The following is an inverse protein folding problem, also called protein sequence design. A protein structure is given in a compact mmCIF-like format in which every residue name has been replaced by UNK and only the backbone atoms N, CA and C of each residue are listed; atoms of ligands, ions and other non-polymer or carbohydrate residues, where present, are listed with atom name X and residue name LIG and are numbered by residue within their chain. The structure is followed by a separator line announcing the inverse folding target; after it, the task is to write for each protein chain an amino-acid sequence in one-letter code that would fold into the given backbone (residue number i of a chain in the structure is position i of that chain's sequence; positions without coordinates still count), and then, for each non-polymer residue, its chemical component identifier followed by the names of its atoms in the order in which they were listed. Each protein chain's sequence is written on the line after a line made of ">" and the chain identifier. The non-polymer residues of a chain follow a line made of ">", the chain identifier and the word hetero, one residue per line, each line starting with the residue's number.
data_IF_423720785599
#
_entry.id   IF_423720785599
#
_cell.length_a   1.000
_cell.length_b   1.000
_cell.length_c   1.000
_cell.angle_alpha   90.00
_cell.angle_beta   90.00
_cell.angle_gamma   90.00
#
_symmetry.space_group_name_H-M   'P 1'
#
loop_
_entity.id
_entity.type
_entity.pdbx_description
1 polymer ?
#
# COMPACT_ATOMS: atom_id res chain seq x y z
N UNK A 1 -13.39 7.63 10.05
CA UNK A 1 -14.39 6.75 11.32
C UNK A 1 -15.53 7.81 11.47
N UNK A 2 -15.76 9.01 11.71
CA UNK A 2 -16.47 9.55 11.42
C UNK A 2 -17.56 9.97 10.48
N UNK A 3 -17.41 9.79 9.20
CA UNK A 3 -18.13 9.63 7.83
C UNK A 3 -18.81 7.98 7.85
N UNK A 4 -18.22 7.15 8.22
CA UNK A 4 -18.69 5.71 8.41
C UNK A 4 -20.01 5.72 9.78
N UNK A 5 -19.34 6.32 10.82
CA UNK A 5 -19.90 6.09 11.92
C UNK A 5 -21.70 7.13 11.62
N UNK A 6 -21.65 8.35 11.20
CA UNK A 6 -22.47 9.26 10.48
C UNK A 6 -23.57 8.53 9.75
N UNK A 7 -23.06 7.72 8.92
CA UNK A 7 -23.78 6.51 7.69
C UNK A 7 -24.46 5.69 8.31
N UNK A 8 -23.83 5.00 9.28
CA UNK A 8 -24.44 4.23 10.11
C UNK A 8 -25.63 4.37 11.17
N UNK A 9 -25.80 5.97 11.46
CA UNK A 9 -26.70 6.55 12.61
C UNK A 9 -27.66 7.06 11.63
N UNK A 10 -27.38 7.66 10.86
CA UNK A 10 -28.47 7.96 9.69
C UNK A 10 -29.02 6.57 9.37
N UNK A 11 -28.69 5.41 9.14
CA UNK A 11 -29.47 4.22 9.16
C UNK A 11 -30.15 4.37 10.04
N UNK A 12 -29.70 4.46 11.44
CA UNK A 12 -30.51 4.09 12.67
C UNK A 12 -31.92 4.36 12.63
N UNK A 13 -31.38 6.16 12.25
CA UNK A 13 -32.47 7.17 12.50
C UNK A 13 -33.72 6.75 11.61
N UNK A 14 -33.65 5.80 10.45
CA UNK A 14 -34.20 5.79 9.35
C UNK A 14 -33.98 6.99 8.68
N UNK A 15 -33.38 7.56 8.57
CA UNK A 15 -33.10 8.96 7.29
C UNK A 15 -31.96 8.09 5.88
N UNK A 16 -31.53 7.17 6.18
CA UNK A 16 -31.19 6.02 5.29
C UNK A 16 -31.47 4.63 5.06
N UNK A 17 -32.34 4.37 3.48
CA UNK A 17 -32.33 3.50 3.79
C UNK A 17 -31.34 1.95 4.04
N UNK A 18 -30.23 2.20 3.07
CA UNK A 18 -28.39 1.36 3.22
C UNK A 18 -28.00 2.00 3.58
N UNK A 19 -26.77 1.44 3.83
CA UNK A 19 -25.46 2.45 3.72
C UNK A 19 -24.82 2.12 2.86
N UNK A 20 -23.94 3.17 2.49
CA UNK A 20 -23.00 2.95 1.02
C UNK A 20 -22.63 1.95 0.59
N UNK A 21 -21.64 0.97 1.74
CA UNK A 21 -21.11 0.20 1.32
C UNK A 21 -21.83 -1.43 1.34
N UNK A 22 -23.36 -1.52 1.92
CA UNK A 22 -24.24 -2.09 1.98
C UNK A 22 -25.21 -2.11 -0.02
N UNK A 23 -25.63 -1.34 -0.17
CA UNK A 23 -25.40 -0.58 -1.80
C UNK A 23 -24.31 -1.66 -2.51
N UNK A 24 -23.21 -1.19 -2.18
CA UNK A 24 -21.89 -1.39 -3.53
C UNK A 24 -21.87 -3.28 -3.26
N UNK A 25 -22.20 -3.74 -1.82
CA UNK A 25 -22.39 -5.09 -1.63
C UNK A 25 -23.46 -5.76 -2.54
N UNK A 26 -24.48 -5.55 -2.72
CA UNK A 26 -25.58 -5.30 -3.49
C UNK A 26 -25.47 -5.17 -4.86
N UNK A 27 -24.59 -4.15 -5.30
CA UNK A 27 -24.19 -4.40 -6.58
C UNK A 27 -23.16 -5.74 -7.43
N UNK A 28 -22.59 -6.51 -6.11
CA UNK A 28 -21.70 -7.15 -6.68
C UNK A 28 -22.29 -8.15 -7.39
N UNK A 29 -23.58 -8.89 -7.16
CA UNK A 29 -24.64 -9.90 -7.50
C UNK A 29 -24.82 -9.37 -9.38
N UNK A 30 -24.99 -7.86 -9.41
CA UNK A 30 -25.51 -7.55 -11.23
C UNK A 30 -23.96 -7.30 -11.64
N UNK A 31 -22.68 -7.04 -10.78
CA UNK A 31 -21.07 -7.02 -11.77
C UNK A 31 -21.03 -8.21 -12.20
N UNK A 32 -21.00 -9.38 -11.63
CA UNK A 32 -20.73 -10.60 -12.10
C UNK A 32 -21.89 -11.19 -13.38
N UNK A 33 -23.37 -11.04 -13.40
CA UNK A 33 -24.14 -10.79 -14.68
C UNK A 33 -23.57 -10.32 -15.58
N UNK A 34 -22.92 -8.73 -15.34
CA UNK A 34 -22.62 -7.92 -16.39
C UNK A 34 -21.12 -7.99 -17.19
N UNK A 35 -19.80 -8.79 -15.89
CA UNK A 35 -18.99 -9.08 -16.30
C UNK A 35 -19.27 -10.44 -17.16
N UNK A 36 -20.04 -11.31 -16.55
CA UNK A 36 -19.75 -12.54 -17.72
C UNK A 36 -20.49 -12.78 -19.16
N UNK A 37 -21.72 -11.67 -19.50
CA UNK A 37 -22.02 -10.73 -20.68
C UNK A 37 -20.75 -9.69 -21.55
N UNK A 38 -20.23 -9.10 -20.67
CA UNK A 38 -19.26 -8.28 -21.25
C UNK A 38 -18.33 -9.15 -21.98
N UNK A 39 -17.53 -10.09 -20.72
CA UNK A 39 -16.40 -10.98 -21.54
C UNK A 39 -16.78 -11.97 -22.61
N UNK A 40 -18.29 -12.27 -22.81
CA UNK A 40 -18.72 -13.07 -24.06
C UNK A 40 -19.05 -12.05 -25.40
N UNK A 41 -19.76 -10.56 -25.14
CA UNK A 41 -19.73 -9.80 -26.53
C UNK A 41 -19.15 -8.84 -26.60
N UNK A 42 -17.75 -9.03 -27.36
CA UNK A 42 -16.49 -8.20 -27.71
C UNK A 42 -17.09 -7.34 -28.46
N UNK A 43 -16.67 -6.22 -28.21
CA UNK A 43 -16.82 -4.59 -29.13
C UNK A 43 -17.98 -4.44 -29.92
N UNK A 44 -19.27 -4.95 -29.63
CA UNK A 44 -20.49 -4.45 -29.51
C UNK A 44 -21.03 -3.31 -29.06
N UNK A 45 -22.04 -2.65 -28.92
CA UNK A 45 -22.81 -1.59 -28.34
C UNK A 45 -23.18 -1.90 -27.30
N UNK A 46 -23.80 -3.23 -26.95
CA UNK A 46 -24.11 -3.81 -25.89
C UNK A 46 -23.01 -3.97 -24.91
N UNK A 47 -21.74 -4.45 -25.70
CA UNK A 47 -20.82 -4.57 -24.76
C UNK A 47 -19.93 -3.39 -23.81
N UNK A 48 -20.36 -2.11 -24.88
CA UNK A 48 -19.55 -0.75 -23.88
C UNK A 48 -21.07 -0.03 -23.13
N UNK A 49 -22.33 -0.41 -23.60
CA UNK A 49 -23.29 -0.19 -22.70
C UNK A 49 -23.32 -0.48 -21.39
N UNK A 50 -23.22 -2.02 -21.00
CA UNK A 50 -22.60 -2.96 -19.84
C UNK A 50 -21.93 -1.74 -18.88
N UNK A 51 -21.00 -1.41 -19.39
CA UNK A 51 -19.97 -0.55 -18.74
C UNK A 51 -20.86 0.69 -18.07
N UNK A 52 -21.67 1.50 -18.58
CA UNK A 52 -22.33 2.46 -18.25
C UNK A 52 -23.62 1.78 -17.22
N UNK A 53 -24.21 0.70 -17.94
CA UNK A 53 -25.21 0.08 -16.50
C UNK A 53 -24.61 -0.01 -15.21
N UNK A 54 -23.26 -0.92 -15.43
CA UNK A 54 -22.74 -0.67 -13.92
C UNK A 54 -22.25 0.51 -13.08
N UNK A 55 -21.64 1.58 -14.38
CA UNK A 55 -21.38 2.76 -13.58
C UNK A 55 -22.67 3.49 -12.94
N UNK A 56 -23.84 3.46 -13.29
CA UNK A 56 -24.68 4.16 -12.99
C UNK A 56 -25.09 3.26 -11.43
N UNK A 57 -25.01 1.70 -11.64
CA UNK A 57 -25.36 1.05 -9.95
C UNK A 57 -24.42 1.78 -9.22
N UNK A 58 -23.06 1.78 -9.39
CA UNK A 58 -22.19 2.51 -8.55
C UNK A 58 -21.95 3.75 -7.94
N UNK A 59 -22.87 4.72 -9.37
CA UNK A 59 -22.84 5.60 -8.80
C UNK A 59 -24.16 6.29 -7.78
N UNK A 60 -24.79 5.61 -8.58
CA UNK A 60 -26.04 5.56 -7.35
C UNK A 60 -25.83 5.19 -5.94
N UNK A 61 -25.06 3.81 -5.57
CA UNK A 61 -24.58 3.33 -4.47
C UNK A 61 -23.66 4.82 -3.82
N UNK A 62 -22.85 5.45 -4.59
CA UNK A 62 -21.86 6.16 -4.14
C UNK A 62 -22.05 7.78 -3.98
N UNK A 63 -23.78 7.95 -4.08
CA UNK A 63 -24.59 9.12 -3.79
C UNK A 63 -23.94 10.12 -4.76
N UNK A 64 -23.86 10.03 -6.43
CA UNK A 64 -23.58 10.96 -7.45
C UNK A 64 -25.29 10.58 -8.55
N UNK A 65 -26.25 10.66 -7.90
CA UNK A 65 -27.62 10.23 -8.55
C UNK A 65 -28.02 12.06 -8.49
N UNK A 66 -27.70 12.77 -7.47
CA UNK A 66 -28.54 14.07 -7.16
C UNK A 66 -28.19 15.13 -8.36
N UNK A 67 -28.73 16.33 -8.22
CA UNK A 67 -29.26 17.49 -9.20
C UNK A 67 -27.55 18.01 -9.56
N UNK A 68 -27.28 18.15 -8.61
CA UNK A 68 -25.96 18.66 -8.54
C UNK A 68 -24.89 17.74 -9.26
N UNK A 69 -24.98 16.78 -10.47
CA UNK A 69 -24.00 16.33 -10.95
C UNK A 69 -24.88 16.29 -12.48
N UNK A 70 -24.09 17.15 -13.03
CA UNK A 70 -24.02 16.87 -14.51
C UNK A 70 -23.68 15.64 -15.25
N UNK A 71 -24.40 15.40 -16.01
CA UNK A 71 -24.23 14.01 -16.72
C UNK A 71 -24.06 14.49 -18.33
N UNK A 72 -23.01 13.70 -18.77
CA UNK A 72 -22.93 13.25 -20.05
C UNK A 72 -22.24 14.58 -21.02
N UNK A 73 -21.21 15.19 -20.26
CA UNK A 73 -20.69 16.36 -21.11
C UNK A 73 -19.38 15.96 -21.85
N UNK A 74 -19.07 16.50 -23.40
CA UNK A 74 -17.76 16.76 -23.71
C UNK A 74 -17.19 17.71 -23.84
N UNK A 75 -16.30 17.18 -23.38
CA UNK A 75 -15.58 19.07 -22.51
C UNK A 75 -14.03 19.22 -23.75
N UNK A 76 -13.86 19.68 -24.15
CA UNK A 76 -12.56 19.93 -25.04
C UNK A 76 -11.68 20.06 -23.83
N UNK A 77 -10.45 19.71 -24.31
CA UNK A 77 -9.19 19.65 -23.24
C UNK A 77 -7.81 19.86 -23.69
N UNK A 78 -7.88 19.90 -24.47
CA UNK A 78 -7.24 20.43 -26.04
C UNK A 78 -7.75 20.88 -27.12
N UNK A 79 -6.25 21.63 -28.26
CA UNK A 79 -7.08 21.64 -29.26
C UNK A 79 -7.80 20.36 -30.08
N UNK A 80 -7.23 19.51 -29.43
CA UNK A 80 -7.87 17.96 -30.66
C UNK A 80 -8.27 17.19 -30.02
N UNK A 81 -8.46 17.17 -28.46
CA UNK A 81 -8.83 16.69 -27.67
C UNK A 81 -9.87 16.80 -26.99
N UNK A 82 -11.17 16.18 -26.99
CA UNK A 82 -12.44 16.28 -25.85
C UNK A 82 -12.47 15.11 -24.75
N UNK A 83 -12.56 15.17 -23.61
CA UNK A 83 -12.87 14.18 -22.46
C UNK A 83 -14.34 14.24 -22.91
N UNK A 84 -15.03 12.77 -22.38
CA UNK A 84 -16.09 11.86 -22.88
C UNK A 84 -16.27 12.25 -20.93
N UNK A 85 -16.63 13.16 -20.21
CA UNK A 85 -16.93 13.33 -18.91
C UNK A 85 -18.79 12.59 -18.67
N UNK A 86 -18.62 11.77 -18.46
CA UNK A 86 -19.96 10.45 -17.93
C UNK A 86 -20.54 11.48 -16.83
N UNK A 87 -19.94 12.13 -15.76
CA UNK A 87 -20.60 12.87 -14.60
C UNK A 87 -19.66 14.03 -14.12
N UNK A 88 -20.19 14.99 -14.26
CA UNK A 88 -19.48 15.97 -13.61
C UNK A 88 -19.88 16.70 -12.30
N UNK A 89 -19.19 16.50 -11.00
CA UNK A 89 -19.41 17.50 -10.07
C UNK A 89 -18.40 18.79 -9.67
N UNK A 90 -19.33 19.46 -9.66
CA UNK A 90 -18.86 21.15 -8.98
C UNK A 90 -18.57 21.82 -7.96
N UNK A 91 -17.42 22.71 -7.69
CA UNK A 91 -17.43 22.95 -5.95
C UNK A 91 -18.71 24.15 -5.76
N UNK A 92 -18.23 24.66 -4.98
CA UNK A 92 -19.65 25.47 -4.25
C UNK A 92 -19.60 26.74 -4.96
N UNK A 93 -18.28 27.48 -5.65
CA UNK A 93 -17.35 28.07 -6.36
C UNK A 93 -17.83 28.15 -8.25
N UNK A 94 -18.43 26.46 -8.31
CA UNK A 94 -18.46 26.41 -9.43
C UNK A 94 -17.68 25.81 -10.60
N UNK A 95 -16.55 25.84 -10.00
CA UNK A 95 -15.03 24.84 -10.66
C UNK A 95 -15.25 23.57 -10.74
N UNK A 96 -14.96 22.89 -11.65
CA UNK A 96 -14.79 21.46 -11.77
C UNK A 96 -14.27 20.50 -10.49
N UNK A 97 -14.69 19.72 -9.71
CA UNK A 97 -13.93 19.28 -8.62
C UNK A 97 -13.61 17.79 -9.09
N UNK A 98 -14.61 17.14 -9.54
CA UNK A 98 -14.65 15.29 -9.75
C UNK A 98 -15.23 15.40 -11.59
N UNK A 99 -14.77 14.57 -12.77
CA UNK A 99 -14.80 14.03 -13.32
C UNK A 99 -14.85 12.78 -13.55
N UNK A 100 -16.17 12.10 -13.73
CA UNK A 100 -16.01 10.86 -13.77
C UNK A 100 -16.29 10.39 -15.47
N UNK A 101 -15.25 9.30 -15.58
CA UNK A 101 -15.13 9.04 -16.68
C UNK A 101 -15.30 7.51 -17.20
N UNK A 102 -16.23 6.96 -18.26
CA UNK A 102 -15.83 5.58 -18.63
C UNK A 102 -14.89 5.18 -19.35
N UNK A 103 -14.48 3.76 -19.22
CA UNK A 103 -13.64 3.26 -20.34
C UNK A 103 -13.44 1.95 -20.34
N UNK A 104 -13.51 1.57 -21.84
CA UNK A 104 -13.63 0.10 -22.13
C UNK A 104 -12.10 -0.49 -21.84
N UNK A 105 -12.05 -1.20 -20.37
CA UNK A 105 -11.13 -1.70 -20.13
C UNK A 105 -11.87 -3.16 -19.13
N UNK A 106 -10.76 -4.22 -19.53
CA UNK A 106 -11.09 -5.68 -19.05
C UNK A 106 -10.15 -6.29 -18.22
N UNK A 107 -9.67 -6.76 -17.35
CA UNK A 107 -8.32 -7.50 -16.81
C UNK A 107 -7.99 -8.48 -17.72
N UNK A 108 -8.86 -9.27 -18.08
CA UNK A 108 -8.77 -10.35 -19.19
C UNK A 108 -8.40 -10.22 -20.36
N UNK A 109 -7.95 -8.76 -20.85
CA UNK A 109 -7.49 -8.09 -21.78
C UNK A 109 -6.00 -7.62 -21.42
N UNK A 110 -5.13 -8.53 -20.44
CA UNK A 110 -4.09 -7.52 -19.99
C UNK A 110 -3.57 -6.28 -20.34
N UNK A 111 -4.55 -5.56 -20.22
CA UNK A 111 -4.46 -4.30 -20.21
C UNK A 111 -4.58 -3.13 -18.81
N UNK A 112 -3.49 -2.27 -18.27
CA UNK A 112 -3.44 -1.13 -17.76
C UNK A 112 -4.91 -0.29 -17.87
N UNK A 113 -6.06 -0.06 -17.37
CA UNK A 113 -6.81 0.89 -17.37
C UNK A 113 -6.45 2.22 -17.51
N UNK A 114 -4.87 2.88 -16.80
CA UNK A 114 -4.30 3.64 -17.42
C UNK A 114 -4.35 3.50 -19.11
N UNK A 115 -3.56 2.85 -19.60
CA UNK A 115 -3.46 2.62 -21.36
C UNK A 115 -4.72 2.47 -22.19
N UNK A 116 -5.89 2.29 -21.10
CA UNK A 116 -7.40 1.58 -21.90
C UNK A 116 -8.04 3.16 -22.60
N UNK A 117 -8.76 3.39 -23.76
CA UNK A 117 -10.04 4.17 -24.14
C UNK A 117 -11.21 4.18 -23.13
N UNK A 118 -11.13 5.78 -23.47
CA UNK A 118 -12.13 6.38 -22.90
C UNK A 118 -13.78 5.86 -23.51
N UNK A 119 -14.95 5.92 -23.14
CA UNK A 119 -16.19 5.55 -23.99
C UNK A 119 -16.81 6.90 -24.27
N UNK A 120 -16.96 7.69 -25.38
CA UNK A 120 -18.11 8.41 -25.93
C UNK A 120 -19.56 7.73 -25.39
N UNK A 121 -20.17 7.75 -24.46
CA UNK A 121 -21.51 7.00 -24.43
C UNK A 121 -22.45 8.28 -24.90
N UNK A 122 -22.61 9.54 -25.07
CA UNK A 122 -23.14 9.86 -26.19
C UNK A 122 -23.63 9.87 -27.71
N UNK A 123 -22.60 8.89 -28.06
CA UNK A 123 -22.15 8.66 -29.17
C UNK A 123 -22.91 6.71 -29.48
N UNK A 124 -22.86 6.52 -28.20
CA UNK A 124 -23.61 4.65 -28.11
C UNK A 124 -25.02 5.24 -28.39
N UNK A 125 -25.73 6.15 -28.13
CA UNK A 125 -27.12 6.23 -27.91
C UNK A 125 -27.26 7.12 -29.47
N UNK A 126 -26.91 7.01 -30.29
CA UNK A 126 -27.10 7.70 -31.57
C UNK A 126 -27.44 6.33 -32.66
N UNK A 127 -28.53 6.29 -32.80
CA UNK A 127 -29.17 5.03 -33.84
C UNK A 127 -28.76 5.76 -35.45
N UNK A 128 -27.13 5.56 -35.47
CA UNK A 128 -26.79 5.48 -36.67
C UNK A 128 -25.95 4.16 -37.16
N UNK A 129 -26.69 3.74 -38.70
CA UNK A 129 -25.77 2.42 -38.73
C UNK A 129 -24.44 2.50 -38.86
N UNK A 130 -23.89 3.93 -38.96
CA UNK A 130 -22.67 3.24 -39.72
C UNK A 130 -21.50 4.20 -38.39
N UNK A 131 -21.73 3.94 -37.02
CA UNK A 131 -20.99 4.49 -35.96
C UNK A 131 -19.51 3.47 -36.27
N UNK A 132 -18.36 4.70 -36.55
CA UNK A 132 -17.06 3.41 -36.84
C UNK A 132 -16.76 3.41 -35.33
N UNK A 133 -15.67 2.47 -34.99
CA UNK A 133 -15.39 1.82 -33.73
C UNK A 133 -14.80 3.12 -33.01
N UNK A 134 -13.90 3.88 -34.20
CA UNK A 134 -12.85 5.48 -34.32
C UNK A 134 -14.39 6.51 -33.17
N UNK A 135 -15.09 6.27 -33.72
CA UNK A 135 -15.87 7.44 -33.13
C UNK A 135 -16.54 7.05 -31.43
N UNK A 136 -16.72 5.75 -31.03
CA UNK A 136 -16.84 5.71 -29.96
C UNK A 136 -15.89 5.33 -28.75
N UNK A 137 -14.30 4.72 -29.03
CA UNK A 137 -13.56 4.80 -28.71
C UNK A 137 -12.59 5.18 -29.14
N UNK A 138 -11.82 6.60 -29.13
CA UNK A 138 -10.90 7.37 -29.70
C UNK A 138 -9.63 6.34 -29.84
N UNK A 139 -8.38 6.62 -30.55
CA UNK A 139 -7.27 6.15 -30.31
C UNK A 139 -6.39 6.78 -29.27
N UNK A 140 -6.92 7.41 -28.26
CA UNK A 140 -6.43 7.87 -26.92
C UNK A 140 -6.49 7.62 -25.91
N UNK A 141 -5.20 7.21 -25.38
CA UNK A 141 -5.17 6.59 -23.79
C UNK A 141 -6.03 7.50 -22.84
N UNK A 142 -6.20 6.92 -21.50
CA UNK A 142 -6.86 7.27 -20.78
C UNK A 142 -5.74 8.35 -19.41
N UNK A 143 -4.36 7.53 -19.79
CA UNK A 143 -3.10 8.63 -19.43
C UNK A 143 -3.30 9.42 -19.86
N UNK A 144 -2.84 9.93 -21.72
CA UNK A 144 -3.16 11.12 -22.71
C UNK A 144 -4.49 12.12 -22.23
N UNK A 145 -5.62 11.59 -21.97
CA UNK A 145 -6.59 12.33 -21.62
C UNK A 145 -6.53 12.69 -19.90
N UNK A 146 -5.79 11.95 -19.32
CA UNK A 146 -5.86 12.21 -17.68
C UNK A 146 -4.85 13.92 -17.97
N UNK A 147 -3.72 13.60 -18.29
CA UNK A 147 -2.26 14.54 -18.37
C UNK A 147 -2.83 16.03 -18.93
N UNK A 148 -3.98 15.59 -20.25
CA UNK A 148 -4.40 16.90 -20.85
C UNK A 148 -5.27 17.80 -20.00
N UNK A 149 -6.55 16.99 -19.16
CA UNK A 149 -7.46 17.00 -18.01
C UNK A 149 -7.05 18.10 -16.65
N UNK A 150 -5.70 17.41 -16.37
CA UNK A 150 -5.02 17.89 -15.41
C UNK A 150 -3.97 19.01 -15.34
N UNK A 151 -3.33 19.24 -16.74
CA UNK A 151 -2.23 19.73 -16.96
C UNK A 151 -2.24 20.63 -18.38
N UNK A 152 -2.92 20.56 -19.14
CA UNK A 152 -3.42 21.25 -20.43
C UNK A 152 -3.88 23.16 -20.27
N UNK A 153 -3.80 23.48 -21.18
CA UNK A 153 -3.57 24.87 -21.28
C UNK A 153 -5.32 25.69 -20.92
N UNK A 154 -6.09 24.99 -20.10
CA UNK A 154 -7.36 25.43 -19.78
C UNK A 154 -7.31 26.24 -18.44
N UNK A 155 -8.73 27.15 -18.62
CA UNK A 155 -8.78 27.94 -17.17
C UNK A 155 -8.88 26.96 -16.42
N UNK A 156 -9.56 25.85 -15.95
CA UNK A 156 -10.56 24.96 -15.16
C UNK A 156 -10.03 23.89 -15.39
N UNK A 157 -9.34 23.94 -14.41
CA UNK A 157 -8.97 21.58 -14.18
C UNK A 157 -9.70 21.00 -12.93
N UNK A 158 -10.13 19.68 -13.31
CA UNK A 158 -10.84 19.10 -11.87
C UNK A 158 -10.14 18.93 -10.98
N UNK A 159 -10.02 18.62 -9.67
CA UNK A 159 -9.23 18.14 -8.53
C UNK A 159 -9.04 16.79 -8.90
N UNK A 160 -10.36 15.89 -9.43
CA UNK A 160 -9.93 14.24 -9.20
C UNK A 160 -10.67 13.79 -10.62
N UNK A 161 -10.81 12.60 -11.27
CA UNK A 161 -10.69 12.08 -12.21
C UNK A 161 -10.84 10.63 -11.58
N UNK A 162 -12.08 10.47 -11.81
CA UNK A 162 -12.19 8.68 -11.48
C UNK A 162 -12.98 7.86 -12.89
N UNK A 163 -12.03 7.03 -13.32
CA UNK A 163 -11.74 5.98 -14.28
C UNK A 163 -12.97 4.59 -13.83
N UNK A 164 -14.24 4.52 -14.58
CA UNK A 164 -14.82 3.07 -14.34
C UNK A 164 -14.82 2.75 -15.59
N UNK A 165 -14.27 1.35 -15.28
CA UNK A 165 -14.21 0.18 -15.98
C UNK A 165 -15.37 -0.77 -15.56
N UNK A 166 -15.02 -2.17 -16.56
CA UNK A 166 -16.20 -3.69 -16.03
C UNK A 166 -15.62 -3.65 -14.62
N UNK A 167 -13.87 -3.93 -14.75
CA UNK A 167 -13.42 -5.15 -13.44
C UNK A 167 -12.99 -3.66 -12.83
N UNK A 168 -12.58 -2.17 -12.82
CA UNK A 168 -11.70 -2.07 -11.83
C UNK A 168 -12.43 -0.66 -11.94
N UNK A 169 -12.37 0.67 -10.85
CA UNK A 169 -12.44 1.38 -10.66
C UNK A 169 -10.70 2.75 -9.97
N UNK A 170 -11.05 3.29 -10.63
CA UNK A 170 -9.29 4.09 -10.55
C UNK A 170 -10.16 5.38 -10.19
N UNK A 171 -9.09 5.88 -8.87
CA UNK A 171 -9.63 7.23 -8.59
C UNK A 171 -7.89 8.20 -8.43
N UNK A 172 -8.14 9.24 -9.12
CA UNK A 172 -6.69 10.06 -9.67
C UNK A 172 -7.43 10.97 -9.02
N UNK A 173 -6.16 11.79 -8.42
CA UNK A 173 -6.16 13.20 -7.42
C UNK A 173 -5.10 14.17 -8.34
N UNK A 174 -4.98 15.34 -9.00
CA UNK A 174 -4.29 16.06 -9.73
C UNK A 174 -2.85 16.38 -8.73
N UNK A 175 -3.39 16.40 -7.27
CA UNK A 175 -2.12 17.01 -6.61
C UNK A 175 -0.95 15.88 -6.40
N UNK A 176 -1.47 14.42 -6.91
CA UNK A 176 -0.08 13.02 -6.70
C UNK A 176 -0.53 12.32 -7.90
N UNK A 177 -0.80 13.12 -8.97
CA UNK A 177 -0.72 12.20 -10.20
C UNK A 177 0.83 12.47 -11.13
N UNK A 178 1.37 13.58 -10.46
CA UNK A 178 2.56 13.88 -10.78
C UNK A 178 3.94 12.67 -10.73
N UNK A 179 3.48 12.44 -9.64
CA UNK A 179 3.94 10.92 -8.73
C UNK A 179 3.84 9.67 -9.13
N UNK A 180 2.62 9.58 -10.06
CA UNK A 180 1.89 8.54 -10.36
C UNK A 180 1.35 7.92 -9.79
N UNK A 181 1.07 8.29 -8.37
CA UNK A 181 0.06 7.66 -7.68
C UNK A 181 -1.92 7.89 -7.59
N UNK A 182 -2.31 6.33 -7.61
CA UNK A 182 -3.79 6.96 -7.75
C UNK A 182 -4.18 5.70 -6.73
N UNK A 183 -5.64 5.75 -6.67
CA UNK A 183 -6.49 4.59 -5.68
C UNK A 183 -6.70 3.84 -7.04
N UNK A 184 -6.61 2.31 -6.76
CA UNK A 184 -6.85 1.26 -8.15
C UNK A 184 -7.85 0.51 -6.88
N UNK A 185 -9.10 0.41 -7.53
CA UNK A 185 -10.40 -0.44 -6.73
C UNK A 185 -10.51 -2.13 -7.96
N UNK A 186 -10.00 -2.75 -7.52
CA UNK A 186 -10.38 -4.21 -8.20
C UNK A 186 -11.77 -4.94 -7.92
N UNK A 187 -12.40 -4.64 -8.77
CA UNK A 187 -13.92 -5.18 -8.38
C UNK A 187 -14.46 -6.65 -8.35
N UNK A 188 -13.73 -7.67 -9.49
CA UNK A 188 -13.11 -8.67 -8.96
C UNK A 188 -12.93 -9.33 -7.94
N UNK A 189 -11.84 -9.15 -7.28
CA UNK A 189 -11.57 -9.25 -5.99
C UNK A 189 -12.10 -8.92 -4.95
N UNK A 190 -12.52 -7.39 -4.70
CA UNK A 190 -13.64 -6.96 -3.60
C UNK A 190 -14.91 -7.49 -3.51
N UNK A 191 -15.95 -7.78 -4.71
CA UNK A 191 -16.42 -8.52 -4.19
C UNK A 191 -16.46 -10.10 -4.23
N UNK A 192 -15.48 -10.94 -5.16
CA UNK A 192 -15.15 -11.86 -4.82
C UNK A 192 -15.08 -12.14 -3.13
N UNK A 193 -14.44 -11.24 -2.42
CA UNK A 193 -13.75 -11.51 -0.83
C UNK A 193 -14.76 -11.42 0.24
N UNK A 194 -16.02 -10.68 -0.28
CA UNK A 194 -17.06 -9.98 0.94
C UNK A 194 -16.41 -9.39 1.93
N UNK A 195 -15.58 -9.18 1.66
CA UNK A 195 -15.17 -8.48 2.94
C UNK A 195 -15.98 -6.96 3.18
N UNK A 196 -16.20 -7.00 4.37
CA UNK A 196 -17.14 -5.69 4.54
C UNK A 196 -16.54 -4.58 5.29
N UNK A 197 -15.10 -4.60 5.25
CA UNK A 197 -13.88 -3.74 6.06
C UNK A 197 -13.42 -3.06 4.69
N UNK A 198 -13.22 -3.74 3.60
CA UNK A 198 -13.05 -3.74 1.89
C UNK A 198 -13.93 -2.24 1.83
N UNK A 199 -15.39 -2.95 1.71
CA UNK A 199 -16.46 -2.48 1.07
C UNK A 199 -16.51 -0.94 1.67
N UNK A 200 -16.00 -0.89 3.29
CA UNK A 200 -16.77 0.07 3.65
C UNK A 200 -15.19 1.43 3.19
N UNK A 201 -14.02 0.77 3.28
CA UNK A 201 -12.91 1.44 2.51
C UNK A 201 -13.50 2.00 1.25
N UNK A 202 -13.77 1.25 0.23
CA UNK A 202 -13.89 1.61 -1.31
C UNK A 202 -15.60 2.98 -0.93
N UNK A 203 -16.46 2.61 -0.31
CA UNK A 203 -17.15 4.14 0.07
C UNK A 203 -16.82 5.23 0.78
N UNK A 204 -16.00 4.45 1.50
CA UNK A 204 -15.17 6.45 2.53
C UNK A 204 -14.74 6.91 1.80
N UNK A 205 -13.71 6.19 0.39
CA UNK A 205 -12.57 6.96 -0.62
C UNK A 205 -13.34 7.73 -1.71
N UNK A 206 -14.58 6.82 -1.88
CA UNK A 206 -15.33 6.79 -3.31
C UNK A 206 -16.45 7.75 -3.48
N UNK A 207 -17.28 7.68 -2.23
CA UNK A 207 -18.54 8.16 -1.98
C UNK A 207 -18.73 10.12 -2.27
N UNK A 208 -19.56 10.52 -2.81
CA UNK A 208 -19.85 12.35 -3.39
C UNK A 208 -19.23 12.32 -1.95
N UNK A 209 -19.86 12.67 -0.72
CA UNK A 209 -19.48 13.52 0.49
C UNK A 209 -18.18 13.70 1.08
N UNK A 210 -17.54 12.09 0.45
CA UNK A 210 -16.03 11.99 1.25
C UNK A 210 -15.05 12.88 -0.06
N UNK A 211 -15.37 13.11 -1.38
CA UNK A 211 -14.72 13.38 -2.50
C UNK A 211 -15.27 15.15 -2.46
N UNK A 212 -16.43 15.01 -2.47
CA UNK A 212 -17.33 16.45 -3.00
C UNK A 212 -17.62 17.40 -1.78
N UNK A 213 -17.46 17.36 -0.59
CA UNK A 213 -18.23 17.80 0.57
C UNK A 213 -18.61 19.52 -0.29
N UNK A 214 -19.82 20.14 0.77
CA UNK A 214 -20.14 21.06 0.17
C UNK A 214 -19.75 22.15 1.04
N UNK A 215 -19.25 21.77 2.23
CA UNK A 215 -18.93 23.06 3.98
C UNK A 215 -17.45 22.43 4.07
N UNK A 216 -16.86 21.53 4.07
CA UNK A 216 -15.38 21.03 3.91
C UNK A 216 -14.46 20.97 3.12
N UNK A 217 -13.40 20.25 3.38
CA UNK A 217 -12.52 19.87 2.53
C UNK A 217 -12.70 18.08 2.17
N UNK A 218 -11.85 17.91 0.97
CA UNK A 218 -12.28 16.26 0.86
C UNK A 218 -11.67 15.61 1.68
N UNK A 219 -11.93 14.32 1.93
CA UNK A 219 -11.41 13.94 2.86
C UNK A 219 -9.76 13.37 2.78
N UNK A 220 -9.86 13.24 1.43
CA UNK A 220 -8.51 12.39 1.50
C UNK A 220 -7.02 13.94 1.72
N UNK A 221 -7.65 15.27 1.51
CA UNK A 221 -6.67 16.16 2.03
C UNK A 221 -6.64 16.26 3.62
N UNK A 222 -7.71 15.57 4.35
CA UNK A 222 -7.57 15.40 5.82
C UNK A 222 -6.67 13.83 6.49
N UNK A 223 -6.62 12.78 5.50
CA UNK A 223 -6.22 11.76 5.57
C UNK A 223 -4.36 11.99 4.93
N UNK A 224 -4.14 12.85 3.55
CA UNK A 224 -2.71 13.78 3.76
C UNK A 224 -2.19 13.79 4.94
N UNK A 225 -2.94 15.14 5.39
CA UNK A 225 -2.55 15.81 6.31
C UNK A 225 -2.47 14.93 7.49
N UNK A 226 -3.02 13.62 7.87
CA UNK A 226 -2.58 12.61 9.30
C UNK A 226 -1.93 11.98 9.19
N UNK A 227 -1.94 11.49 7.20
CA UNK A 227 -0.54 11.23 7.12
C UNK A 227 0.97 11.28 7.81
N UNK A 228 1.41 12.79 6.98
CA UNK A 228 1.96 13.55 7.37
C UNK A 228 2.26 13.56 8.55
N UNK A 229 1.83 13.80 9.41
CA UNK A 229 1.33 14.04 11.48
C UNK A 229 2.18 12.83 11.69
N UNK A 230 1.33 11.25 11.37
CA UNK A 230 2.14 10.31 11.84
C UNK A 230 3.63 10.03 11.37
N UNK A 231 3.71 10.32 9.90
CA UNK A 231 5.33 9.97 9.38
C UNK A 231 5.92 10.78 10.20
N UNK A 232 5.80 11.65 10.83
CA UNK A 232 6.54 12.75 11.45
C UNK A 232 7.07 12.23 12.51
N UNK A 233 5.58 11.96 13.42
CA UNK A 233 5.26 11.02 14.99
C UNK A 233 6.31 10.03 14.76
N UNK A 234 6.41 8.56 13.60
CA UNK A 234 7.08 7.79 13.97
C UNK A 234 8.67 8.02 13.29
N UNK A 235 8.93 9.19 13.04
CA UNK A 235 10.02 9.51 12.55
C UNK A 235 10.91 9.82 13.73
N UNK A 236 10.34 10.67 14.74
CA UNK A 236 10.46 10.88 16.03
C UNK A 236 10.75 10.13 17.14
N UNK A 237 9.55 8.93 17.00
CA UNK A 237 9.60 7.67 17.98
C UNK A 237 10.90 7.07 17.45
N UNK A 238 10.99 6.94 16.21
CA UNK A 238 12.39 5.99 15.32
C UNK A 238 13.69 6.64 16.05
N UNK A 239 13.62 7.62 15.84
CA UNK A 239 14.87 8.11 16.45
C UNK A 239 15.35 8.02 17.98
N UNK A 240 14.17 8.01 18.85
CA UNK A 240 14.53 7.75 20.25
C UNK A 240 14.87 6.21 20.53
N UNK A 241 13.70 6.12 19.45
CA UNK A 241 13.91 3.94 19.58
C UNK A 241 15.50 3.59 19.10
N UNK A 242 16.45 4.42 18.14
CA UNK A 242 17.41 4.15 17.42
C UNK A 242 18.29 4.75 18.81
N UNK A 243 18.67 5.67 19.55
CA UNK A 243 19.11 5.83 20.88
C UNK A 243 19.66 4.88 21.46
N UNK A 244 18.10 4.44 22.26
CA UNK A 244 17.97 3.84 23.58
C UNK A 244 18.56 2.64 22.73
N UNK A 245 18.10 1.59 21.57
CA UNK A 245 18.65 0.47 21.49
C UNK A 245 20.01 0.83 20.70
N UNK A 246 20.97 1.03 20.47
CA UNK A 246 22.70 1.63 20.57
C UNK A 246 23.04 1.10 21.86
N UNK A 247 22.05 2.11 22.84
CA UNK A 247 22.82 2.02 24.15
C UNK A 247 22.75 0.35 24.77
N UNK A 248 21.53 -0.14 24.48
CA UNK A 248 20.64 -1.26 25.41
C UNK A 248 22.19 -2.23 24.52
N UNK A 249 22.10 -2.08 23.17
CA UNK A 249 22.90 -3.21 22.04
C UNK A 249 24.53 -2.94 22.79
N UNK A 250 25.07 -1.68 23.00
CA UNK A 250 26.87 -1.62 23.78
C UNK A 250 26.69 -1.70 24.71
N UNK A 251 25.59 -1.95 25.90
CA UNK A 251 26.09 -2.39 27.39
C UNK A 251 25.80 -3.97 27.11
N UNK A 252 25.02 -4.44 26.28
CA UNK A 252 25.05 -5.99 26.34
C UNK A 252 26.09 -6.45 25.36
N UNK A 253 26.66 -5.97 24.52
CA UNK A 253 28.61 -6.48 23.82
C UNK A 253 28.98 -6.39 25.33
N UNK A 254 29.21 -5.24 25.84
CA UNK A 254 30.52 -5.25 26.68
C UNK A 254 29.84 -6.03 27.94
N UNK A 255 28.80 -6.37 28.71
CA UNK A 255 28.45 -7.33 29.15
C UNK A 255 29.20 -8.94 28.56
N UNK A 256 29.05 -8.91 27.68
CA UNK A 256 28.90 -10.28 26.67
C UNK A 256 30.89 -10.34 27.24
N UNK A 257 31.21 -9.36 26.57
CA UNK A 257 32.74 -9.56 27.16
C UNK A 257 33.64 -9.95 27.79
N UNK A 258 32.73 -9.31 29.25
CA UNK A 258 32.93 -9.11 30.58
C UNK A 258 32.78 -10.78 31.28
N UNK A 259 31.63 -11.25 30.47
CA UNK A 259 31.04 -12.43 31.41
C UNK A 259 31.66 -13.48 31.02
N UNK A 260 32.19 -13.84 29.18
CA UNK A 260 32.62 -14.40 28.32
C UNK A 260 34.12 -13.86 27.82
N UNK A 261 34.72 -15.20 28.33
CA UNK A 261 36.34 -14.86 27.84
C UNK A 261 36.31 -15.14 26.06
N UNK A 262 36.45 -14.00 25.42
CA UNK A 262 36.67 -13.93 23.89
C UNK A 262 38.02 -13.80 24.01
N UNK A 263 38.91 -14.56 22.68
CA UNK A 263 40.40 -14.62 22.99
C UNK A 263 40.57 -13.39 21.97
N UNK A 264 41.81 -12.67 22.38
CA UNK A 264 42.34 -11.46 21.37
C UNK A 264 41.48 -10.05 21.46
N UNK A 265 40.22 -10.13 22.84
CA UNK A 265 39.65 -8.99 23.28
C UNK A 265 39.01 -8.86 24.16
N UNK A 266 39.72 -8.05 25.48
CA UNK A 266 39.72 -7.71 26.62
C UNK A 266 38.77 -6.34 26.79
N UNK A 267 37.49 -6.79 27.34
CA UNK A 267 36.90 -6.02 27.47
C UNK A 267 36.82 -4.15 27.94
N UNK A 268 38.16 -4.15 28.90
CA UNK A 268 38.47 -2.96 29.27
C UNK A 268 39.24 -2.19 27.90
N UNK A 269 39.71 -3.20 27.23
CA UNK A 269 40.42 -2.54 25.79
C UNK A 269 39.62 -1.78 24.69
N UNK A 270 38.36 -2.14 24.57
CA UNK A 270 37.39 -1.78 24.11
C UNK A 270 37.43 -0.53 23.49
N UNK A 271 37.15 -0.24 22.29
CA UNK A 271 37.15 1.43 22.58
C UNK A 271 35.52 1.71 22.20
N UNK A 272 34.80 2.38 22.97
CA UNK A 272 33.36 3.27 23.32
C UNK A 272 33.18 3.38 21.79
N UNK A 273 34.06 4.68 21.02
CA UNK A 273 33.71 5.31 19.95
C UNK A 273 33.20 4.14 18.85
N UNK A 274 34.35 3.24 18.65
CA UNK A 274 34.37 2.33 17.61
C UNK A 274 32.79 0.90 17.92
N UNK A 275 32.43 0.67 19.03
CA UNK A 275 31.90 0.27 19.49
C UNK A 275 30.37 0.97 19.25
N UNK A 276 30.55 1.96 19.58
CA UNK A 276 29.51 2.91 18.78
C UNK A 276 28.94 2.66 17.48
N UNK A 277 29.79 2.52 16.44
CA UNK A 277 29.99 2.71 15.36
C UNK A 277 29.52 1.54 14.71
N UNK A 278 29.81 0.37 15.31
CA UNK A 278 29.60 -0.69 15.09
C UNK A 278 28.03 -1.14 15.66
N UNK A 279 27.21 -0.43 16.21
CA UNK A 279 26.17 -0.78 17.33
C UNK A 279 25.01 0.18 15.95
N UNK A 280 25.92 1.09 15.67
CA UNK A 280 24.70 2.09 14.85
C UNK A 280 25.12 0.86 13.57
N UNK A 281 25.58 0.21 12.94
CA UNK A 281 25.57 0.13 11.79
C UNK A 281 24.54 -1.60 12.03
N UNK A 282 24.44 -2.24 13.26
CA UNK A 282 24.05 -3.18 13.48
C UNK A 282 22.13 -2.60 13.42
N UNK A 283 22.02 -1.48 14.34
CA UNK A 283 20.86 -1.22 13.99
C UNK A 283 20.61 -0.82 12.14
N UNK A 284 21.26 0.20 11.40
CA UNK A 284 20.66 -0.22 10.41
C UNK A 284 20.76 -1.06 9.38
N UNK A 285 20.90 -2.32 9.91
CA UNK A 285 20.71 -3.48 9.30
C UNK A 285 19.55 -4.33 9.27
N UNK A 286 18.55 -3.96 11.06
CA UNK A 286 17.64 -4.02 11.11
C UNK A 286 16.50 -3.02 10.96
N UNK A 287 17.12 -1.33 10.28
CA UNK A 287 16.23 -1.24 9.98
C UNK A 287 15.83 -1.50 7.91
N UNK A 288 17.15 -2.17 7.46
CA UNK A 288 17.13 -2.67 6.20
C UNK A 288 16.40 -3.96 6.62
N UNK A 289 16.07 -4.19 7.15
CA UNK A 289 15.12 -6.10 7.24
C UNK A 289 13.74 -5.03 7.14
N UNK A 290 13.49 -4.20 8.13
CA UNK A 290 11.90 -3.68 8.60
C UNK A 290 11.48 -2.78 7.13
N UNK A 291 12.33 -2.42 6.11
CA UNK A 291 12.06 -1.79 5.44
C UNK A 291 11.99 -2.25 4.28
N UNK A 292 12.70 -3.51 3.99
CA UNK A 292 12.87 -4.67 2.84
C UNK A 292 11.68 -5.72 2.92
N UNK A 293 11.44 -6.10 4.39
CA UNK A 293 10.02 -6.76 4.52
C UNK A 293 8.65 -6.46 3.83
N UNK A 294 8.80 -4.51 4.32
CA UNK A 294 7.60 -3.93 4.50
C UNK A 294 7.53 -3.50 2.58
N UNK A 295 8.19 -4.09 2.07
CA UNK A 295 8.18 -3.80 0.37
C UNK A 295 8.28 -5.24 -0.22
N UNK A 296 7.40 -5.50 -0.18
CA UNK A 296 7.63 -7.01 -1.40
C UNK A 296 7.72 -6.80 -2.85
N UNK A 297 7.12 -5.72 -3.27
CA UNK A 297 7.83 -5.20 -4.62
C UNK A 297 9.25 -4.89 -5.09
N UNK A 298 9.85 -4.77 -4.42
CA UNK A 298 11.48 -5.02 -4.13
C UNK A 298 12.25 -5.94 -4.28
N UNK A 299 11.57 -7.11 -4.18
CA UNK A 299 11.95 -8.69 -4.59
C UNK A 299 13.49 -8.84 -3.57
N UNK A 300 13.30 -8.41 -2.76
CA UNK A 300 14.82 -8.56 -2.10
C UNK A 300 14.33 -9.17 -0.66
N UNK A 301 13.60 -9.94 -0.30
CA UNK A 301 13.06 -10.74 0.89
C UNK A 301 12.19 -11.58 -0.07
N UNK A 302 12.21 -13.39 0.16
CA UNK A 302 11.14 -14.04 -0.43
C UNK A 302 9.67 -13.92 0.72
N UNK A 303 9.20 -13.24 0.98
CA UNK A 303 7.93 -12.90 1.62
C UNK A 303 7.00 -13.50 1.76
N UNK A 304 6.85 -14.30 0.01
CA UNK A 304 5.86 -15.59 -0.32
C UNK A 304 6.29 -16.90 0.19
N UNK A 305 7.01 -17.10 0.68
CA UNK A 305 7.43 -18.99 1.22
C UNK A 305 7.52 -18.60 2.54
N UNK A 306 6.49 -19.48 3.20
CA UNK A 306 6.33 -20.38 4.16
C UNK A 306 7.31 -20.05 5.40
N UNK A 307 8.86 -20.74 4.92
CA UNK A 307 9.37 -21.61 5.66
C UNK A 307 10.41 -20.23 5.64
N UNK A 308 10.68 -19.23 5.04
CA UNK A 308 11.41 -17.66 5.31
C UNK A 308 10.44 -16.99 6.35
N UNK A 309 9.34 -17.04 5.96
CA UNK A 309 8.54 -16.69 7.00
C UNK A 309 7.92 -16.64 8.27
N UNK A 310 8.06 -17.39 8.18
CA UNK A 310 7.73 -18.57 9.78
C UNK A 310 9.18 -18.67 10.54
N UNK A 311 10.85 -18.62 9.81
CA UNK A 311 11.87 -19.15 10.64
C UNK A 311 12.53 -18.31 10.57
N UNK A 312 12.61 -16.95 9.38
CA UNK A 312 13.68 -16.13 9.43
C UNK A 312 13.66 -14.59 9.43
N UNK A 313 12.19 -14.72 8.89
CA UNK A 313 11.93 -12.85 8.59
C UNK A 313 12.31 -12.03 10.10
N UNK A 314 12.30 -10.65 9.70
CA UNK A 314 11.94 -10.20 10.88
C UNK A 314 10.47 -9.66 11.55
N UNK A 315 9.82 -10.26 10.74
CA UNK A 315 8.51 -10.07 11.18
C UNK A 315 7.74 -11.30 11.92
N UNK A 316 8.61 -12.39 11.88
CA UNK A 316 8.29 -13.71 12.70
C UNK A 316 9.17 -13.14 14.32
N UNK A 317 10.04 -12.58 14.41
CA UNK A 317 10.83 -12.33 15.59
C UNK A 317 10.11 -11.11 16.27
N UNK A 318 9.76 -10.13 15.46
CA UNK A 318 8.80 -9.05 15.79
C UNK A 318 7.14 -9.74 16.45
N UNK A 319 6.66 -10.40 15.73
CA UNK A 319 5.71 -11.37 16.28
C UNK A 319 5.86 -11.90 18.03
N UNK A 320 7.27 -12.92 17.89
CA UNK A 320 7.47 -13.40 18.87
C UNK A 320 8.06 -12.14 20.12
N UNK A 321 8.43 -11.44 19.71
CA UNK A 321 9.18 -9.95 20.88
C UNK A 321 8.05 -9.79 21.04
N UNK A 322 6.84 -9.37 20.36
CA UNK A 322 5.29 -8.49 21.21
C UNK A 322 4.55 -9.55 22.37
N UNK A 323 4.57 -11.03 22.26
CA UNK A 323 4.13 -11.66 22.95
C UNK A 323 4.78 -12.12 24.28
N UNK A 324 6.04 -11.60 24.02
CA UNK A 324 7.05 -12.55 25.38
C UNK A 324 7.36 -11.34 26.47
N UNK A 325 7.12 -11.09 27.22
CA UNK A 325 7.53 -10.64 28.51
C UNK A 325 9.22 -10.66 28.67
N UNK A 326 10.35 -9.04 28.39
CA UNK A 326 11.51 -9.67 28.61
C UNK A 326 11.64 -10.03 29.82
N UNK A 327 11.07 -9.65 31.16
CA UNK A 327 11.10 -9.91 32.22
C UNK A 327 11.06 -11.09 33.02
N UNK A 328 9.87 -11.91 32.04
CA UNK A 328 9.80 -13.36 32.63
C UNK A 328 10.40 -14.38 32.03
N UNK A 329 12.03 -14.05 31.07
CA UNK A 329 12.80 -14.90 30.62
C UNK A 329 13.73 -14.91 31.88
N UNK A 330 14.22 -16.63 31.95
CA UNK A 330 15.03 -17.10 32.58
C UNK A 330 16.04 -18.12 32.34
N UNK A 331 17.62 -17.77 32.06
CA UNK A 331 18.87 -17.88 32.04
C UNK A 331 19.09 -16.85 30.53
N UNK A 332 20.30 -17.51 30.17
CA UNK A 332 20.73 -16.80 29.00
C UNK A 332 20.57 -17.40 27.45
N UNK A 333 19.35 -16.88 27.03
CA UNK A 333 19.02 -17.34 25.46
C UNK A 333 19.65 -16.69 24.73
N UNK A 334 20.14 -17.12 23.54
CA UNK A 334 20.44 -16.29 22.16
C UNK A 334 19.56 -16.43 20.67
N UNK A 335 18.58 -16.86 20.69
CA UNK A 335 17.89 -16.97 19.43
C UNK A 335 17.44 -15.94 18.56
N UNK A 336 17.24 -14.82 19.07
CA UNK A 336 17.18 -13.55 18.36
C UNK A 336 18.50 -13.10 17.55
N UNK A 337 19.69 -13.44 18.70
CA UNK A 337 20.84 -13.03 17.99
C UNK A 337 21.26 -14.14 16.83
N UNK A 338 21.16 -15.16 16.91
CA UNK A 338 21.58 -16.55 16.34
C UNK A 338 20.57 -16.47 14.81
N UNK A 339 19.78 -16.00 15.54
CA UNK A 339 18.84 -15.75 13.72
C UNK A 339 18.68 -14.47 13.29
N UNK A 340 19.18 -13.08 13.61
CA UNK A 340 19.67 -12.07 12.76
C UNK A 340 20.57 -12.31 12.24
N UNK A 341 21.79 -13.41 13.08
CA UNK A 341 23.44 -13.23 12.51
C UNK A 341 23.21 -14.13 10.75
N UNK A 342 22.17 -15.57 11.38
CA UNK A 342 22.19 -16.35 10.07
C UNK A 342 21.59 -15.66 9.19
N UNK A 343 20.22 -14.91 9.18
CA UNK A 343 19.72 -13.65 8.17
C UNK A 343 20.82 -12.52 7.40
N UNK A 344 21.69 -12.02 8.46
CA UNK A 344 22.75 -11.28 7.97
C UNK A 344 23.96 -11.75 7.00
N UNK A 345 23.99 -13.16 7.70
CA UNK A 345 24.81 -14.02 6.73
C UNK A 345 24.21 -14.11 4.88
N UNK A 346 22.50 -15.07 5.53
CA UNK A 346 22.20 -15.22 4.02
C UNK A 346 21.62 -13.75 3.11
N UNK A 347 22.15 -12.84 3.65
CA UNK A 347 21.91 -11.08 2.77
C UNK A 347 22.68 -11.49 1.67
N UNK A 348 24.20 -11.20 2.83
CA UNK A 348 25.57 -10.75 2.24
C UNK A 348 25.86 -11.58 1.16
N UNK A 349 25.95 -13.08 1.55
CA UNK A 349 26.57 -14.25 0.57
C UNK A 349 25.37 -14.78 0.08
N UNK A 350 24.08 -14.56 -0.05
CA UNK A 350 22.87 -14.77 -0.71
C UNK A 350 22.51 -16.13 -0.03
N UNK A 351 21.23 -17.20 -0.46
CA UNK A 351 21.01 -18.22 0.05
C UNK A 351 20.29 -19.24 -1.36
N UNK A 352 20.64 -20.63 -1.78
CA UNK A 352 21.86 -20.93 -1.29
C UNK A 352 22.93 -20.56 -2.00
N UNK A 353 24.07 -20.70 -1.42
CA UNK A 353 25.26 -20.38 -1.39
C UNK A 353 25.70 -20.86 -2.83
N UNK A 354 25.80 -21.99 -3.21
CA UNK A 354 26.24 -22.06 -4.66
C UNK A 354 25.17 -21.90 -5.91
N UNK A 355 25.86 -21.96 -6.69
CA UNK A 355 25.44 -21.29 -8.43
C UNK A 355 24.52 -22.87 -8.69
N UNK A 356 25.34 -24.07 -8.17
CA UNK A 356 24.50 -25.41 -8.50
C UNK A 356 23.42 -25.68 -7.75
N UNK A 357 23.51 -25.38 -6.44
CA UNK A 357 22.01 -25.18 -5.36
C UNK A 357 21.21 -24.26 -6.02
N UNK A 358 21.22 -23.29 -6.34
CA UNK A 358 20.36 -22.07 -7.24
C UNK A 358 19.61 -22.85 -8.25
N UNK A 359 20.50 -23.44 -9.34
CA UNK A 359 20.12 -23.67 -10.61
C UNK A 359 18.80 -25.78 -10.40
N UNK A 360 19.47 -25.71 -9.53
CA UNK A 360 18.59 -26.92 -8.63
C UNK A 360 17.17 -26.32 -8.18
N UNK A 361 17.58 -25.29 -7.15
CA UNK A 361 16.38 -24.43 -7.06
C UNK A 361 15.10 -24.71 -8.08
N UNK A 362 15.64 -23.80 -8.50
CA UNK A 362 14.84 -22.99 -9.55
C UNK A 362 14.38 -24.20 -10.91
N UNK A 363 15.04 -25.39 -10.95
CA UNK A 363 14.40 -26.81 -11.88
C UNK A 363 13.99 -27.80 -11.13
N UNK A 364 13.23 -27.27 -9.67
CA UNK A 364 12.58 -28.24 -8.69
C UNK A 364 11.78 -27.61 -8.09
N UNK A 365 10.14 -26.95 -9.40
CA UNK A 365 8.98 -26.37 -9.18
C UNK A 365 8.18 -27.25 -8.07
N UNK A 366 8.25 -28.22 -7.44
CA UNK A 366 8.08 -29.23 -6.88
C UNK A 366 8.38 -29.51 -4.89
N UNK A 367 9.79 -28.55 -5.08
CA UNK A 367 10.05 -28.75 -3.61
C UNK A 367 9.56 -27.19 -2.54
N UNK A 368 8.42 -27.43 -2.09
CA UNK A 368 7.30 -26.56 -1.12
C UNK A 368 8.39 -25.99 -0.28
N UNK A 369 9.58 -26.45 0.02
CA UNK A 369 10.25 -26.20 1.16
C UNK A 369 11.99 -24.84 0.98
N UNK A 370 11.79 -24.67 -0.26
CA UNK A 370 13.50 -23.95 -0.42
C UNK A 370 13.33 -22.53 -1.35
N UNK A 371 13.17 -21.35 -0.52
CA UNK A 371 13.98 -20.21 -0.68
C UNK A 371 14.77 -19.95 -1.47
N UNK A 372 14.90 -18.43 -1.57
CA UNK A 372 16.36 -18.17 -2.96
C UNK A 372 16.35 -16.94 -2.35
N UNK A 373 17.53 -16.45 -1.86
CA UNK A 373 17.97 -15.22 -1.27
C UNK A 373 19.63 -14.17 -2.40
N UNK A 374 19.03 -13.52 -2.68
CA UNK A 374 20.35 -13.11 -4.13
C UNK A 374 21.43 -12.20 -2.89
N UNK A 375 22.48 -12.44 -3.18
CA UNK A 375 23.50 -11.93 -2.80
C UNK A 375 23.45 -10.34 -2.71
N UNK A 376 23.29 -9.75 -1.60
CA UNK A 376 23.63 -8.02 -1.65
C UNK A 376 25.04 -7.97 -0.79
N UNK A 377 26.04 -8.14 -1.49
CA UNK A 377 27.51 -7.49 -0.99
C UNK A 377 27.49 -6.12 -0.68
N UNK A 378 26.30 -5.81 0.04
CA UNK A 378 26.91 -4.57 0.72
C UNK A 378 27.36 -4.76 2.22
N UNK A 379 28.21 -2.99 1.94
CA UNK A 379 29.20 -3.08 3.55
C UNK A 379 28.56 -2.84 4.34
N UNK A 380 26.88 -2.56 4.92
CA UNK A 380 26.62 -3.12 5.96
C UNK A 380 26.40 -4.07 6.56
N UNK A 381 26.13 -5.34 5.27
CA UNK A 381 26.12 -6.58 6.10
C UNK A 381 27.58 -7.24 6.37
N UNK A 382 28.55 -6.36 5.77
CA UNK A 382 29.82 -7.18 6.33
C UNK A 382 30.01 -7.39 7.44
N UNK A 383 30.42 -8.54 7.72
CA UNK A 383 30.72 -8.52 9.11
C UNK A 383 32.02 -8.45 9.63
N UNK A 384 33.16 -8.14 8.40
CA UNK A 384 34.22 -7.25 9.18
C UNK A 384 34.42 -5.84 9.50
N UNK A 385 33.24 -5.25 9.70
CA UNK A 385 32.72 -3.94 9.75
C UNK A 385 32.17 -4.18 10.87
N UNK A 386 32.10 -4.76 12.02
CA UNK A 386 31.08 -5.29 13.15
C UNK A 386 31.96 -6.68 13.96
N UNK A 387 33.24 -6.15 13.76
CA UNK A 387 33.85 -7.50 14.62
C UNK A 387 33.38 -7.93 16.25
N UNK A 388 33.04 -6.93 16.64
CA UNK A 388 33.16 -7.20 18.68
C UNK A 388 31.47 -7.62 18.34
N UNK A 389 30.47 -7.16 17.48
CA UNK A 389 28.79 -7.48 17.10
C UNK A 389 29.10 -9.26 17.18
N UNK A 390 29.79 -9.37 15.74
CA UNK A 390 30.34 -10.54 15.48
C UNK A 390 30.35 -11.64 16.17
N UNK A 391 31.25 -11.28 17.47
CA UNK A 391 31.85 -12.30 18.15
C UNK A 391 30.94 -12.38 19.42
N UNK A 392 30.10 -11.31 19.76
CA UNK A 392 29.71 -11.70 21.14
C UNK A 392 28.14 -12.22 20.56
N UNK A 393 27.40 -12.73 21.41
CA UNK A 393 25.89 -13.08 21.06
C UNK A 393 25.21 -12.41 22.31
N UNK A 394 23.76 -11.58 21.98
CA UNK A 394 23.28 -10.63 22.52
C UNK A 394 21.91 -11.69 23.00
N UNK A 395 22.06 -11.67 24.49
CA UNK A 395 20.82 -12.20 24.84
C UNK A 395 19.53 -12.10 24.48
N UNK A 396 18.45 -12.82 24.63
CA UNK A 396 16.97 -12.66 24.41
C UNK A 396 16.10 -11.54 25.01
N UNK A 397 16.59 -11.18 26.14
CA UNK A 397 16.21 -9.93 26.86
C UNK A 397 16.35 -8.63 26.03
N UNK A 398 17.65 -8.79 25.63
CA UNK A 398 17.93 -7.64 25.41
C UNK A 398 17.14 -7.22 23.86
N UNK A 399 17.63 -8.24 22.90
CA UNK A 399 16.94 -8.41 21.92
C UNK A 399 15.72 -8.32 21.50
N UNK A 400 14.72 -8.46 22.48
CA UNK A 400 13.41 -8.23 22.53
C UNK A 400 12.61 -6.94 22.77
N UNK A 401 13.56 -6.30 23.46
CA UNK A 401 13.44 -4.92 23.98
C UNK A 401 13.78 -3.70 22.92
N UNK A 402 15.08 -4.38 22.06
CA UNK A 402 15.59 -3.49 20.91
C UNK A 402 14.46 -4.16 19.68
N UNK A 403 13.93 -4.87 19.35
CA UNK A 403 12.81 -5.26 18.92
C UNK A 403 11.71 -4.38 18.79
N UNK A 404 11.01 -4.53 20.03
CA UNK A 404 9.89 -3.79 20.67
C UNK A 404 9.87 -2.80 20.42
N UNK A 405 11.20 -1.59 20.84
CA UNK A 405 11.90 -0.40 20.60
C UNK A 405 11.06 -0.07 18.77
N UNK A 406 11.77 -0.58 18.08
CA UNK A 406 11.95 -0.23 16.50
C UNK A 406 10.52 -0.42 16.11
N UNK A 407 9.53 -1.57 16.50
CA UNK A 407 8.63 -2.26 16.10
C UNK A 407 7.49 -1.47 16.33
N UNK A 408 7.31 -0.67 17.72
CA UNK A 408 6.46 -0.38 18.18
C UNK A 408 6.76 1.31 18.80
N UNK A 409 5.07 1.75 18.27
CA UNK A 409 5.33 3.64 18.92
C UNK A 409 5.71 3.50 20.29
N UNK A 410 5.76 4.86 20.40
CA UNK A 410 6.69 5.08 21.68
C UNK A 410 5.41 5.36 22.64
N UNK A 411 5.37 4.48 24.17
CA UNK A 411 4.32 5.16 25.05
C UNK A 411 4.84 6.13 25.48
N UNK A 412 2.98 7.20 25.59
CA UNK A 412 3.21 8.17 25.77
C UNK A 412 2.23 7.99 27.34
N UNK A 413 2.40 7.41 27.57
CA UNK A 413 1.44 7.08 29.19
C UNK A 413 -0.10 7.07 28.99
N UNK A 414 -0.71 6.54 28.31
CA UNK A 414 -1.90 6.61 27.84
C UNK A 414 -2.80 5.35 27.93
N UNK A 415 -2.15 4.56 29.18
CA UNK A 415 -2.95 3.15 29.66
C UNK A 415 -4.07 2.56 28.84
N UNK A 416 -4.97 2.91 28.43
CA UNK A 416 -6.01 2.60 27.33
C UNK A 416 -5.63 2.24 26.24
N UNK A 417 -4.05 2.78 25.73
CA UNK A 417 -4.35 2.82 24.40
C UNK A 417 -3.15 2.02 23.68
N UNK A 418 -3.27 0.80 23.36
CA UNK A 418 -2.15 -0.25 23.21
C UNK A 418 -1.58 0.57 21.81
N UNK A 419 0.07 0.40 22.06
CA UNK A 419 1.05 0.24 21.11
C UNK A 419 0.77 -0.17 20.08
N UNK A 420 0.63 0.91 18.77
CA UNK A 420 1.08 0.93 17.43
C UNK A 420 2.17 -0.04 17.04
N UNK A 421 2.12 -0.76 15.73
CA UNK A 421 3.09 -1.00 15.13
C UNK A 421 3.53 -0.36 13.69
N UNK A 422 4.85 0.45 14.00
CA UNK A 422 5.34 1.52 13.13
C UNK A 422 5.47 0.59 11.85
N UNK A 423 5.02 1.51 10.87
CA UNK A 423 5.14 0.67 9.89
C UNK A 423 6.20 1.44 8.65
N UNK A 424 7.23 0.15 8.17
CA UNK A 424 8.26 0.68 7.63
C UNK A 424 7.95 1.47 5.95
N UNK A 425 6.78 0.96 5.64
CA UNK A 425 6.85 0.84 4.02
C UNK A 425 6.65 2.46 3.68
N UNK A 426 6.46 3.65 4.45
CA UNK A 426 6.44 4.36 3.94
C UNK A 426 7.32 5.80 4.52
N UNK A 427 8.76 4.86 5.09
CA UNK A 427 9.85 5.80 5.31
C UNK A 427 10.77 6.04 4.15
N UNK A 428 11.02 6.95 4.06
CA UNK A 428 11.91 7.20 2.95
C UNK A 428 11.21 7.97 1.22
N UNK A 429 9.83 8.34 1.61
CA UNK A 429 9.27 8.94 0.97
C UNK A 429 9.03 10.83 1.16
N UNK A 430 10.12 11.42 1.39
CA UNK A 430 10.26 12.45 1.82
C UNK A 430 11.68 12.84 0.90
#
# INVERSE_FOLDING_TARGET
>A
KALLSRWQEERQKGQRAKTPWALLGDAGRRYYVAHDKYEKTRFTRTHLSLVQQMADVYLDALGYDGVDVVKEQEIPVSAELTAPVYAEVRDAGGAPLLWIILTAFSYEADQDIISACPIFTKKLRMDVADIVKTDVLPNVSNEELVNQAFFGNRVEHPRFIMLIGIDQIVLLDRNKWGDKKYFSFDLSAIFGRHEPTTLRAMAALLHKEALCPKEDKPLLDALDAASYRNANAVSDDLKYALRESIELLGNEVLYYYRTHHVPGVEAEEIDAADLSIQCVRYMYRLLFLFFMESRPELGYAPIKENTYLSAYSIESLRSIAEQVRPDDMVGENYYFSDTLSTLFNMIYNGYPRKDEDLKKCEAQESAHDVFVILPLKAHIFDRERTPLLYHARMRDEVMIRIINLMSLTRDRGNKKQRRGRISYANLGIN
#
